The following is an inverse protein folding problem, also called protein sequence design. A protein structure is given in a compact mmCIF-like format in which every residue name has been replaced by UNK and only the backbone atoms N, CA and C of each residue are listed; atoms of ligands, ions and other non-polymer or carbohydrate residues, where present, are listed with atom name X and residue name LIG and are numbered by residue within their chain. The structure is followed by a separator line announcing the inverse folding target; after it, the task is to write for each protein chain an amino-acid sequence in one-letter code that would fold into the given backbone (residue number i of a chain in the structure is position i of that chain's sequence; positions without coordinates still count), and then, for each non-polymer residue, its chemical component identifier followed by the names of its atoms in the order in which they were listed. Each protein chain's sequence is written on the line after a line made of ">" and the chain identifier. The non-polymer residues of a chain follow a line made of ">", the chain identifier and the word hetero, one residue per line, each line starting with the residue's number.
data_IF_483513244627
#
_entry.id   IF_483513244627
#
_cell.length_a   1.000
_cell.length_b   1.000
_cell.length_c   1.000
_cell.angle_alpha   90.00
_cell.angle_beta   90.00
_cell.angle_gamma   90.00
#
_symmetry.space_group_name_H-M   'P 1'
#
loop_
_entity.id
_entity.type
_entity.pdbx_description
1 polymer ?
#
# COMPACT_ATOMS: atom_id res chain seq x y z
N UNK A 1 -26.44 10.18 8.71
CA UNK A 1 -24.72 10.03 8.80
C UNK A 1 -25.18 10.50 10.09
N UNK A 2 -24.25 8.70 11.03
CA UNK A 2 -24.59 8.66 12.54
C UNK A 2 -23.19 8.39 12.47
N UNK A 3 -22.40 8.63 13.98
CA UNK A 3 -21.30 8.64 14.87
C UNK A 3 -20.61 7.21 14.70
N UNK A 4 -21.36 6.09 14.57
CA UNK A 4 -20.96 4.95 14.00
C UNK A 4 -20.37 4.23 13.03
N UNK A 5 -18.94 4.08 13.14
CA UNK A 5 -17.96 3.37 11.76
C UNK A 5 -18.93 1.90 11.56
N UNK A 6 -19.27 2.14 10.12
CA UNK A 6 -19.83 1.62 9.36
C UNK A 6 -18.62 -0.07 9.22
N UNK A 7 -17.83 0.31 9.05
CA UNK A 7 -16.46 -1.06 8.88
C UNK A 7 -15.36 -0.11 9.70
N UNK A 8 -14.62 -1.20 10.48
CA UNK A 8 -13.59 -0.84 11.04
C UNK A 8 -12.30 -2.08 10.75
N UNK A 9 -11.13 -1.42 10.40
CA UNK A 9 -9.92 -2.36 9.36
C UNK A 9 -9.05 -2.12 11.02
N UNK A 10 -8.67 -3.71 11.40
CA UNK A 10 -7.33 -2.98 12.70
C UNK A 10 -6.18 -3.71 12.37
N UNK A 11 -4.83 -3.62 12.68
CA UNK A 11 -3.53 -3.64 12.48
C UNK A 11 -3.19 -5.12 13.34
N UNK A 12 -2.28 -5.94 12.34
CA UNK A 12 -2.07 -7.16 12.73
C UNK A 12 -1.52 -7.47 14.20
N UNK A 13 0.13 -6.19 14.08
CA UNK A 13 0.44 -6.12 15.58
C UNK A 13 0.70 -5.04 16.47
N UNK A 14 0.50 -4.79 17.96
CA UNK A 14 1.01 -3.91 18.63
C UNK A 14 2.02 -3.03 18.07
N UNK A 15 2.05 -1.85 17.97
CA UNK A 15 2.74 -0.65 17.33
C UNK A 15 3.47 -0.61 15.67
N UNK A 16 2.79 -1.58 14.98
CA UNK A 16 2.93 -1.48 13.50
C UNK A 16 2.52 0.04 12.79
N UNK A 17 2.04 0.89 13.30
CA UNK A 17 1.74 1.95 12.99
C UNK A 17 0.44 2.11 11.98
N UNK A 18 -0.25 1.03 11.78
CA UNK A 18 -1.35 0.71 10.99
C UNK A 18 -2.02 2.09 11.10
N UNK A 19 -2.48 2.39 9.60
CA UNK A 19 -3.17 3.66 9.10
C UNK A 19 -2.53 5.06 9.67
N UNK A 20 -1.12 4.89 9.37
CA UNK A 20 -0.17 5.85 9.32
C UNK A 20 -0.17 6.61 7.82
N UNK A 21 -0.91 5.68 6.95
CA UNK A 21 -1.22 6.59 5.50
C UNK A 21 -2.92 5.69 4.96
N UNK A 22 -3.43 6.61 4.56
CA UNK A 22 -4.01 5.40 3.99
C UNK A 22 -5.13 6.09 2.42
N UNK A 23 -5.03 5.30 1.61
CA UNK A 23 -5.73 6.10 0.37
C UNK A 23 -6.65 5.25 0.05
N UNK A 24 -8.00 5.65 -1.08
CA UNK A 24 -8.60 4.71 -1.97
C UNK A 24 -7.09 4.19 -2.96
N UNK A 25 -7.52 3.49 -3.59
CA UNK A 25 -7.02 2.80 -4.67
C UNK A 25 -7.32 2.70 -6.10
N UNK A 26 -8.16 3.32 -6.16
CA UNK A 26 -9.34 2.51 -7.77
C UNK A 26 -9.52 1.26 -7.00
N UNK A 27 -10.16 0.70 -8.67
CA UNK A 27 -10.35 -0.20 -9.02
C UNK A 27 -9.05 -1.26 -9.62
N UNK A 28 -8.62 -1.79 -8.54
CA UNK A 28 -7.47 -2.70 -8.49
C UNK A 28 -7.69 -4.07 -9.01
N UNK A 29 -9.07 -4.83 -8.99
CA UNK A 29 -9.48 -6.38 -9.15
C UNK A 29 -10.34 -6.10 -10.89
N UNK A 30 -10.83 -5.17 -10.70
CA UNK A 30 -12.04 -4.91 -11.96
C UNK A 30 -13.39 -5.13 -11.60
N UNK A 31 -13.90 -5.14 -10.34
CA UNK A 31 -14.88 -5.30 -10.14
C UNK A 31 -15.75 -4.25 -10.30
N UNK A 32 -15.20 -2.67 -10.37
CA UNK A 32 -16.34 -1.57 -10.74
C UNK A 32 -16.18 -0.83 -9.25
N UNK A 33 -15.59 -1.39 -8.28
CA UNK A 33 -15.39 -1.06 -6.50
C UNK A 33 -14.40 0.02 -6.51
N UNK A 34 -14.31 1.24 -5.96
CA UNK A 34 -12.70 1.43 -5.30
C UNK A 34 -12.16 0.63 -4.06
N UNK A 35 -11.35 0.15 -3.98
CA UNK A 35 -10.55 -0.39 -3.21
C UNK A 35 -9.61 0.35 -2.22
N UNK A 36 -8.95 0.07 -0.71
CA UNK A 36 -8.45 0.56 0.68
C UNK A 36 -7.06 0.44 0.31
N UNK A 37 -6.05 1.14 0.35
CA UNK A 37 -4.65 0.97 0.43
C UNK A 37 -4.35 1.16 2.29
N UNK A 38 -3.75 0.61 3.24
CA UNK A 38 -3.76 1.14 4.30
C UNK A 38 -1.77 0.83 5.22
N UNK A 39 -1.34 1.56 4.90
CA UNK A 39 0.08 1.29 5.71
C UNK A 39 -0.01 1.15 7.03
N UNK A 40 1.19 0.38 7.69
CA UNK A 40 1.80 -0.02 8.38
C UNK A 40 3.26 -0.09 8.79
N UNK A 41 3.79 1.78 8.51
CA UNK A 41 5.49 1.83 7.95
C UNK A 41 6.50 0.97 9.38
N UNK A 42 5.61 0.65 10.79
CA UNK A 42 6.85 0.39 11.75
C UNK A 42 6.48 -1.17 11.95
N UNK A 43 5.26 -1.98 11.03
CA UNK A 43 5.62 -3.88 10.81
C UNK A 43 6.94 -4.23 10.76
N UNK A 44 7.02 -5.30 12.03
CA UNK A 44 7.84 -6.06 11.85
C UNK A 44 9.60 -5.22 11.88
N UNK A 45 10.27 -4.85 12.93
CA UNK A 45 11.18 -3.54 13.11
C UNK A 45 11.24 -2.98 11.66
N UNK A 46 10.29 -2.21 11.16
CA UNK A 46 10.17 -1.08 10.54
C UNK A 46 10.43 -1.81 8.91
N UNK A 47 10.19 -2.91 8.84
CA UNK A 47 10.50 -3.09 7.48
C UNK A 47 8.96 -2.64 6.61
N UNK A 48 7.59 -2.55 7.46
CA UNK A 48 6.81 -1.84 6.80
C UNK A 48 6.16 -2.87 6.09
N UNK A 49 4.55 -2.62 6.06
CA UNK A 49 3.45 -3.32 5.27
C UNK A 49 2.48 -2.38 5.08
N UNK A 50 1.74 -2.73 4.06
CA UNK A 50 0.78 -2.15 3.29
C UNK A 50 -0.34 -3.04 3.19
N UNK A 51 -1.34 -3.16 3.24
CA UNK A 51 -2.86 -3.71 3.27
C UNK A 51 -4.04 -3.41 2.30
N UNK A 52 -4.04 -3.85 1.27
CA UNK A 52 -5.28 -3.44 0.14
C UNK A 52 -6.70 -4.58 0.65
N UNK A 53 -7.49 -3.78 0.46
CA UNK A 53 -8.65 -4.44 0.61
C UNK A 53 -9.64 -3.46 -0.43
N UNK A 54 -10.14 -4.91 -0.99
CA UNK A 54 -11.38 -4.94 -1.87
C UNK A 54 -12.21 -4.08 -1.63
N UNK A 55 -12.65 -3.47 -2.39
CA UNK A 55 -14.54 -2.66 -2.77
C UNK A 55 -15.08 -4.15 -2.93
N UNK A 56 -16.24 -3.37 -2.70
CA UNK A 56 -17.41 -4.28 -3.08
C UNK A 56 -19.06 -4.22 -2.48
N UNK A 57 -19.97 -4.20 -2.80
CA UNK A 57 -21.28 -4.25 -2.94
C UNK A 57 -21.38 -5.19 -1.17
N UNK A 58 -20.41 -5.56 -1.01
CA UNK A 58 -20.51 -6.26 0.32
C UNK A 58 -19.50 -6.15 1.37
N UNK A 59 -18.80 -5.13 1.11
CA UNK A 59 -17.30 -5.07 1.29
C UNK A 59 -17.01 -5.42 2.83
N UNK A 60 -15.89 -5.83 3.59
CA UNK A 60 -15.37 -6.33 4.97
C UNK A 60 -14.39 -5.79 4.69
N UNK A 61 -13.71 -6.30 6.23
CA UNK A 61 -12.52 -5.95 6.49
C UNK A 61 -10.97 -6.71 6.74
N UNK A 62 -11.54 -8.19 5.85
CA UNK A 62 -10.51 -8.64 5.72
C UNK A 62 -9.59 -9.17 4.65
N UNK A 63 -7.98 -8.46 5.18
CA UNK A 63 -7.10 -8.24 4.25
C UNK A 63 -7.22 -9.10 3.08
N UNK A 64 -7.18 -8.68 1.60
CA UNK A 64 -7.08 -9.14 0.40
C UNK A 64 -5.82 -9.58 -0.04
N UNK A 65 -5.55 -8.39 0.08
CA UNK A 65 -3.37 -8.90 -0.84
C UNK A 65 -3.09 -7.76 0.43
N UNK A 66 -1.69 -8.34 0.61
CA UNK A 66 -0.60 -7.35 1.64
C UNK A 66 0.75 -7.37 0.96
N UNK A 67 1.11 -6.21 0.95
CA UNK A 67 2.76 -6.37 0.52
C UNK A 67 3.33 -5.50 1.65
N UNK A 68 4.94 -6.44 1.92
CA UNK A 68 5.99 -6.22 2.94
C UNK A 68 6.98 -5.77 2.18
N UNK A 69 7.78 -4.36 3.30
CA UNK A 69 8.98 -3.80 2.21
C UNK A 69 10.15 -4.87 2.15
N UNK A 70 10.93 -4.62 1.96
CA UNK A 70 12.18 -5.74 1.55
C UNK A 70 12.92 -6.32 2.52
N UNK A 71 13.26 -5.44 3.64
CA UNK A 71 14.28 -5.56 4.50
C UNK A 71 13.82 -4.32 5.94
N UNK A 72 14.57 -4.75 7.26
CA UNK A 72 14.15 -3.49 8.31
C UNK A 72 14.64 -2.36 7.80
N UNK A 73 13.64 -1.22 8.78
CA UNK A 73 14.01 0.22 8.82
C UNK A 73 13.64 0.64 7.41
N UNK A 74 12.85 -0.19 6.43
CA UNK A 74 12.79 0.51 5.03
C UNK A 74 11.55 1.01 5.37
N UNK A 75 10.55 0.74 6.33
CA UNK A 75 9.71 1.68 6.67
C UNK A 75 8.65 1.51 5.38
N UNK A 76 8.36 1.10 4.58
CA UNK A 76 7.58 0.60 3.49
C UNK A 76 5.75 0.49 4.07
N UNK A 77 5.36 1.51 3.26
CA UNK A 77 4.14 1.75 3.68
C UNK A 77 3.80 3.78 3.86
N UNK A 78 5.24 4.42 4.38
CA UNK A 78 5.15 5.55 4.93
C UNK A 78 4.71 6.35 4.04
N UNK A 79 4.24 6.35 2.96
CA UNK A 79 3.18 6.93 1.73
C UNK A 79 2.73 5.74 0.91
N UNK A 80 0.95 5.73 0.85
CA UNK A 80 0.62 4.89 -0.15
C UNK A 80 -0.14 5.56 -1.15
N UNK A 81 -0.80 5.45 -2.32
CA UNK A 81 -1.60 6.69 -3.29
C UNK A 81 -2.29 5.29 -4.18
N UNK A 82 -3.51 5.34 -4.48
CA UNK A 82 -3.93 4.58 -5.90
C UNK A 82 -3.31 5.57 -6.89
N UNK A 83 -3.24 4.79 -7.96
CA UNK A 83 -2.96 5.73 -9.15
C UNK A 83 -4.44 5.14 -10.03
N UNK A 84 -4.55 5.75 -10.88
CA UNK A 84 -5.39 5.20 -11.89
C UNK A 84 -4.84 4.37 -13.11
N UNK A 85 -4.74 3.77 -13.95
CA UNK A 85 -4.43 3.16 -14.67
C UNK A 85 -3.30 3.53 -15.62
N UNK A 86 -1.99 3.40 -14.83
CA UNK A 86 -0.41 3.63 -15.30
C UNK A 86 0.19 3.26 -16.78
N UNK A 87 -0.56 2.03 -17.13
CA UNK A 87 -0.01 0.49 -18.29
C UNK A 87 -0.96 0.62 -19.15
N UNK A 88 -2.74 0.86 -19.63
CA UNK A 88 -3.41 0.79 -19.89
C UNK A 88 -4.31 -0.74 -19.87
N UNK A 89 -3.93 -1.47 -19.07
CA UNK A 89 -4.58 -3.00 -18.71
C UNK A 89 -5.98 -2.43 -18.67
N UNK A 90 -6.59 -1.35 -17.88
CA UNK A 90 -8.33 -1.33 -17.52
C UNK A 90 -7.91 -1.29 -16.20
N UNK A 91 -7.06 -1.62 -15.39
CA UNK A 91 -7.17 -1.91 -13.87
C UNK A 91 -6.82 -0.83 -13.01
N UNK A 92 -6.80 -0.18 -12.13
CA UNK A 92 -6.16 1.25 -11.54
C UNK A 92 -4.83 0.19 -10.92
N UNK A 93 -3.87 1.12 -10.78
CA UNK A 93 -2.78 0.49 -10.38
C UNK A 93 -2.31 1.70 -8.37
N UNK A 94 -0.99 0.90 -7.77
CA UNK A 94 -0.89 1.58 -6.91
C UNK A 94 0.75 2.04 -6.55
N UNK A 95 1.10 2.89 -5.71
CA UNK A 95 1.84 3.47 -5.92
C UNK A 95 2.59 3.25 -3.95
N UNK A 96 4.18 2.65 -3.69
CA UNK A 96 4.22 2.66 -2.03
C UNK A 96 5.53 3.13 -1.68
N UNK A 97 5.68 4.20 -0.98
CA UNK A 97 6.94 4.77 -0.50
C UNK A 97 8.12 4.04 0.41
N UNK A 98 9.08 4.09 0.36
CA UNK A 98 9.93 3.12 1.62
C UNK A 98 11.11 4.02 1.76
N UNK A 99 10.85 5.12 2.41
CA UNK A 99 12.31 6.24 2.22
C UNK A 99 13.47 5.63 3.06
N UNK A 100 13.09 4.49 3.91
CA UNK A 100 14.34 4.19 4.44
C UNK A 100 15.32 3.44 3.56
N UNK A 101 14.42 2.76 2.66
CA UNK A 101 15.14 1.75 1.64
C UNK A 101 16.57 2.31 0.94
N UNK A 102 17.09 1.51 0.17
CA UNK A 102 18.45 1.48 -0.69
C UNK A 102 19.49 2.42 0.23
N UNK A 103 19.63 2.35 1.33
CA UNK A 103 20.62 2.98 2.27
C UNK A 103 20.17 4.27 2.79
N UNK A 104 18.75 4.87 2.86
CA UNK A 104 17.33 5.89 2.95
C UNK A 104 18.36 6.89 2.17
N UNK A 105 18.36 6.47 0.76
CA UNK A 105 17.89 7.14 -0.64
C UNK A 105 16.45 7.14 -0.88
N UNK A 106 15.91 5.77 -0.42
CA UNK A 106 14.69 5.65 -0.33
C UNK A 106 14.27 5.41 -1.54
N UNK A 107 13.25 4.42 -1.52
CA UNK A 107 12.54 3.75 -3.12
C UNK A 107 11.02 4.43 -2.98
N UNK A 108 10.39 4.30 -4.13
CA UNK A 108 8.79 4.25 -4.39
C UNK A 108 8.59 2.96 -5.16
N UNK A 109 7.67 2.01 -4.90
CA UNK A 109 7.70 0.62 -5.78
C UNK A 109 5.92 1.26 -6.10
N UNK A 110 5.84 0.54 -7.58
CA UNK A 110 4.50 0.63 -8.84
C UNK A 110 4.20 -0.96 -8.10
N UNK A 111 2.71 -1.19 -8.37
CA UNK A 111 2.18 -2.36 -8.32
C UNK A 111 1.14 -2.01 -9.26
N UNK A 112 1.15 -2.89 -10.32
CA UNK A 112 -0.19 -2.85 -11.56
C UNK A 112 -0.96 -3.69 -10.53
N UNK A 113 -2.74 -3.05 -11.04
CA UNK A 113 -3.59 -3.88 -10.90
C UNK A 113 -4.10 -5.03 -11.91
N UNK A 114 -4.75 -5.44 -11.60
CA UNK A 114 -5.35 -6.72 -12.13
C UNK A 114 -6.34 -7.62 -12.44
N UNK A 115 -6.61 -8.47 -12.98
CA UNK A 115 -8.27 -9.35 -12.48
C UNK A 115 -7.37 -10.31 -11.92
N UNK A 116 -5.68 -10.73 -11.87
CA UNK A 116 -5.11 -11.66 -10.76
C UNK A 116 -4.04 -10.89 -9.82
N UNK A 117 -4.14 -9.54 -9.37
CA UNK A 117 -3.02 -8.62 -9.00
C UNK A 117 -2.25 -9.15 -7.73
N UNK A 118 -0.84 -9.66 -8.10
CA UNK A 118 -0.03 -10.02 -7.09
C UNK A 118 0.14 -8.76 -6.12
N UNK A 119 1.51 -9.56 -5.20
CA UNK A 119 2.63 -8.78 -4.36
C UNK A 119 3.56 -8.65 -5.01
N UNK A 120 3.96 -8.75 -6.10
CA UNK A 120 5.65 -8.60 -7.05
C UNK A 120 5.45 -7.23 -7.32
N UNK A 121 6.36 -6.37 -6.86
CA UNK A 121 6.27 -5.06 -8.00
C UNK A 121 7.18 -5.19 -8.95
N UNK A 122 6.28 -4.30 -9.70
CA UNK A 122 6.32 -3.71 -11.70
C UNK A 122 7.37 -3.17 -12.02
N UNK A 123 7.68 -1.87 -10.95
CA UNK A 123 8.73 -0.89 -11.02
C UNK A 123 9.03 -0.16 -9.77
N UNK A 124 10.84 -0.35 -9.42
CA UNK A 124 11.03 0.36 -8.50
C UNK A 124 12.01 1.53 -8.47
N UNK A 125 11.18 2.43 -8.38
CA UNK A 125 11.87 4.08 -8.34
C UNK A 125 12.73 4.05 -7.57
N UNK A 126 14.26 4.61 -7.69
CA UNK A 126 15.10 4.62 -6.63
C UNK A 126 15.65 6.01 -6.18
N UNK A 127 15.56 6.94 -4.98
CA UNK A 127 16.11 7.82 -4.65
C UNK A 127 17.68 8.14 -5.25
N UNK A 128 18.08 9.12 -5.54
CA UNK A 128 19.45 9.26 -5.71
C UNK A 128 20.43 9.09 -4.91
N UNK A 129 20.23 9.97 -3.78
CA UNK A 129 21.50 10.15 -2.59
C UNK A 129 21.04 9.33 -1.28
N UNK A 130 21.96 9.28 -0.68
CA UNK A 130 21.88 8.90 0.51
C UNK A 130 21.11 10.17 1.49
N UNK A 131 19.76 9.16 2.09
CA UNK A 131 19.26 10.24 3.06
C UNK A 131 18.47 11.09 2.67
N UNK A 132 18.01 10.69 0.71
CA UNK A 132 17.04 11.68 0.16
C UNK A 132 15.47 11.19 0.86
N UNK A 133 15.54 10.46 1.64
CA UNK A 133 14.19 10.04 2.13
C UNK A 133 12.72 9.92 0.98
N UNK A 134 13.53 9.22 -0.54
CA UNK A 134 12.44 9.61 -1.28
C UNK A 134 11.56 8.13 -1.39
N UNK A 135 9.85 8.56 -1.25
CA UNK A 135 9.04 7.37 -1.34
C UNK A 135 8.23 7.93 0.04
#
# INVERSE_FOLDING_TARGET
>A
MNNVSDITFYGEFPNDNFGNSVSTAGDLNGDSYSDILIGASQYDSYTGKVYVYYGGSSMDNINDLSMTGENISNYFGTSVAGAEDLNLDGYSDLVIGAPGANGSAGRAYVYYGGASMDNIEDLILNGENPNDEFG
#
